data_IF_079615393041
#
_entry.id   IF_079615393041
#
_cell.length_a   1.000
_cell.length_b   1.000
_cell.length_c   1.000
_cell.angle_alpha   90.00
_cell.angle_beta   90.00
_cell.angle_gamma   90.00
#
_symmetry.space_group_name_H-M   'P 1'
#
loop_
_entity.id
_entity.type
_entity.pdbx_description
1 polymer ?
#
# COMPACT_ATOMS: atom_id res chain seq x y z
N UNK A 1 -51.29 16.61 -11.79
CA UNK A 1 -50.69 15.86 -10.95
C UNK A 1 -49.35 15.38 -11.07
N UNK A 2 -48.13 15.72 -11.04
CA UNK A 2 -46.93 15.80 -11.78
C UNK A 2 -46.34 14.84 -11.17
N UNK A 3 -45.99 13.48 -11.32
CA UNK A 3 -44.82 13.03 -10.62
C UNK A 3 -43.07 13.42 -10.48
N UNK A 4 -42.95 14.41 -9.36
CA UNK A 4 -41.37 14.59 -9.78
C UNK A 4 -41.04 13.56 -8.91
N UNK A 5 -40.34 12.63 -10.35
CA UNK A 5 -38.88 11.89 -9.53
C UNK A 5 -37.93 12.70 -8.82
N UNK A 6 -37.43 11.88 -7.78
CA UNK A 6 -36.46 12.73 -7.00
C UNK A 6 -35.08 12.63 -7.91
N UNK A 7 -34.93 13.78 -7.48
CA UNK A 7 -32.72 14.17 -8.35
C UNK A 7 -32.13 13.17 -7.82
N UNK A 8 -31.17 12.19 -8.55
CA UNK A 8 -30.29 11.45 -8.09
C UNK A 8 -29.28 12.44 -6.64
N UNK A 9 -29.34 11.20 -5.72
CA UNK A 9 -28.38 12.00 -4.59
C UNK A 9 -26.85 12.08 -5.19
N UNK A 10 -26.12 12.99 -4.77
CA UNK A 10 -24.71 12.76 -5.55
C UNK A 10 -24.17 11.64 -4.90
N UNK A 11 -24.03 10.41 -5.54
CA UNK A 11 -22.86 9.53 -5.27
C UNK A 11 -21.63 9.75 -4.54
N UNK A 12 -21.41 9.81 -3.24
CA UNK A 12 -19.94 9.88 -2.60
C UNK A 12 -19.05 10.02 -4.05
N UNK A 13 -18.23 10.83 -4.01
CA UNK A 13 -17.00 10.16 -5.07
C UNK A 13 -16.32 9.23 -5.28
N UNK A 14 -16.50 8.55 -5.98
CA UNK A 14 -15.53 7.11 -6.18
C UNK A 14 -14.36 7.13 -6.93
N UNK A 15 -13.50 7.86 -6.33
CA UNK A 15 -12.39 8.66 -7.08
C UNK A 15 -10.91 9.59 -6.64
N UNK A 16 -10.83 8.82 -5.48
CA UNK A 16 -9.49 9.67 -4.31
C UNK A 16 -8.43 8.25 -4.64
N UNK A 17 -7.58 8.13 -5.21
CA UNK A 17 -6.83 7.57 -5.31
C UNK A 17 -5.78 7.68 -3.72
N UNK A 18 -4.69 6.71 -4.29
CA UNK A 18 -3.14 6.93 -2.99
C UNK A 18 -2.79 7.99 -3.81
N UNK A 19 -2.69 8.30 -4.30
CA UNK A 19 -2.23 9.53 -4.86
C UNK A 19 -2.35 10.72 -4.56
N UNK A 20 -3.71 11.06 -4.32
CA UNK A 20 -4.68 11.98 -4.50
C UNK A 20 -5.27 12.34 -2.86
N UNK A 21 -4.84 11.43 -2.15
CA UNK A 21 -5.08 10.79 -0.40
C UNK A 21 -3.45 10.85 0.42
N UNK A 22 -3.16 9.37 0.15
CA UNK A 22 -2.23 8.94 1.42
C UNK A 22 -0.84 9.37 0.67
N UNK A 23 -0.35 9.85 -0.70
CA UNK A 23 0.76 10.39 -0.63
C UNK A 23 0.66 12.15 -0.70
N UNK A 24 -0.28 12.67 -0.36
CA UNK A 24 -0.72 14.38 -0.57
C UNK A 24 -0.19 14.55 1.26
N UNK A 25 -0.24 13.33 2.05
CA UNK A 25 -0.03 13.14 3.46
C UNK A 25 1.00 13.78 4.49
N UNK A 26 1.76 14.90 4.61
CA UNK A 26 2.92 15.24 5.07
C UNK A 26 3.66 14.21 5.84
N UNK A 27 2.89 13.46 6.92
CA UNK A 27 3.75 12.54 7.74
C UNK A 27 4.25 11.07 7.00
N UNK A 28 3.15 10.47 5.96
CA UNK A 28 3.47 10.27 4.65
C UNK A 28 4.80 9.86 4.22
N UNK A 29 4.81 11.14 3.79
CA UNK A 29 6.14 11.60 2.41
C UNK A 29 7.18 11.78 3.42
N UNK A 30 7.08 12.31 4.99
CA UNK A 30 8.06 12.72 5.59
C UNK A 30 8.29 10.93 5.85
N UNK A 31 8.07 9.94 6.51
CA UNK A 31 8.12 8.87 6.66
C UNK A 31 9.07 8.20 5.49
N UNK A 32 8.81 8.18 4.05
CA UNK A 32 8.93 7.44 2.88
C UNK A 32 10.39 8.11 2.90
N UNK A 33 10.23 9.74 3.19
CA UNK A 33 11.72 10.03 2.50
C UNK A 33 12.63 9.84 3.75
N UNK A 34 12.46 9.50 4.90
CA UNK A 34 13.27 9.38 5.64
C UNK A 34 14.15 7.96 6.09
N UNK A 35 12.82 6.68 5.54
CA UNK A 35 12.99 5.38 5.53
C UNK A 35 13.18 4.84 4.68
N UNK A 36 12.67 4.95 3.13
CA UNK A 36 12.08 3.98 2.08
C UNK A 36 12.66 4.84 1.05
N UNK A 37 13.30 3.77 -0.09
CA UNK A 37 13.56 4.09 -1.46
C UNK A 37 12.26 3.35 -2.09
N UNK A 38 11.60 4.43 -2.82
CA UNK A 38 10.72 3.90 -3.86
C UNK A 38 10.78 4.03 -5.15
N UNK A 39 10.28 2.10 -5.78
CA UNK A 39 10.07 2.20 -6.90
C UNK A 39 8.98 1.46 -7.74
N UNK A 40 8.44 1.59 -9.04
CA UNK A 40 7.40 0.91 -9.26
C UNK A 40 8.28 -0.27 -10.36
N UNK A 41 7.69 -1.37 -10.79
CA UNK A 41 7.72 -2.34 -11.77
C UNK A 41 6.41 -2.74 -12.57
N UNK A 42 6.66 -2.91 -13.94
CA UNK A 42 5.58 -3.96 -14.34
C UNK A 42 5.81 -5.13 -14.22
N UNK A 43 4.66 -5.98 -14.05
CA UNK A 43 4.69 -7.42 -13.90
C UNK A 43 5.56 -7.93 -15.39
N UNK A 44 5.10 -7.60 -16.17
CA UNK A 44 5.98 -7.80 -17.84
C UNK A 44 7.54 -7.90 -17.81
N UNK A 45 7.78 -6.82 -16.76
CA UNK A 45 9.10 -6.46 -16.71
C UNK A 45 9.38 -7.37 -16.11
N UNK A 46 8.76 -8.15 -14.77
CA UNK A 46 9.73 -8.61 -13.79
C UNK A 46 9.87 -9.82 -14.34
N UNK A 47 8.98 -10.33 -15.29
CA UNK A 47 8.34 -11.87 -15.89
C UNK A 47 9.66 -12.20 -16.94
N UNK A 48 10.25 -11.08 -17.60
CA UNK A 48 11.09 -10.69 -19.01
C UNK A 48 12.47 -11.12 -18.47
N UNK A 49 12.40 -10.38 -16.73
CA UNK A 49 13.70 -10.22 -16.11
C UNK A 49 13.97 -11.98 -15.80
N UNK A 50 12.80 -12.30 -15.33
CA UNK A 50 13.26 -13.93 -14.70
C UNK A 50 13.52 -14.88 -15.89
N UNK A 51 13.23 -14.52 -17.02
CA UNK A 51 13.25 -15.37 -18.38
C UNK A 51 14.92 -15.34 -19.03
N UNK A 52 15.50 -14.08 -18.62
CA UNK A 52 16.84 -13.56 -18.94
C UNK A 52 17.76 -14.34 -18.29
N UNK A 53 18.44 -15.25 -19.30
CA UNK A 53 19.76 -16.12 -18.46
C UNK A 53 21.08 -15.52 -18.12
N UNK A 54 21.01 -14.13 -18.55
CA UNK A 54 22.36 -13.60 -18.40
C UNK A 54 22.54 -13.00 -16.98
N UNK A 55 21.64 -12.95 -16.24
CA UNK A 55 21.74 -12.41 -14.69
C UNK A 55 20.56 -12.72 -13.87
N UNK A 56 21.47 -13.93 -13.27
CA UNK A 56 21.33 -14.42 -12.05
C UNK A 56 20.54 -13.56 -10.58
N UNK A 57 21.51 -12.61 -10.84
CA UNK A 57 21.09 -11.64 -9.80
C UNK A 57 19.35 -11.18 -9.82
N UNK A 58 19.66 -10.42 -11.25
CA UNK A 58 18.29 -10.01 -11.26
C UNK A 58 17.45 -11.00 -11.27
N UNK A 59 17.32 -12.33 -12.05
CA UNK A 59 16.30 -13.42 -11.80
C UNK A 59 15.86 -13.28 -10.60
N UNK A 60 16.85 -13.77 -9.88
CA UNK A 60 16.32 -13.70 -7.97
C UNK A 60 15.72 -13.04 -7.44
N UNK A 61 15.65 -11.19 -7.92
CA UNK A 61 15.09 -10.39 -7.47
C UNK A 61 13.95 -10.65 -7.91
N UNK A 62 13.52 -10.86 -9.35
CA UNK A 62 12.12 -11.28 -9.91
C UNK A 62 11.76 -11.85 -9.37
N UNK A 63 11.79 -13.09 -9.44
CA UNK A 63 11.46 -14.19 -8.91
C UNK A 63 10.62 -13.84 -7.47
N UNK A 64 11.56 -13.38 -6.28
CA UNK A 64 11.29 -12.75 -4.83
C UNK A 64 10.16 -11.94 -4.84
N UNK A 65 10.09 -11.06 -5.84
CA UNK A 65 8.96 -10.04 -6.33
C UNK A 65 7.46 -10.50 -6.93
N UNK A 66 8.11 -11.90 -8.20
CA UNK A 66 6.93 -12.64 -8.64
C UNK A 66 5.95 -13.37 -7.76
N UNK A 67 6.74 -13.61 -6.83
CA UNK A 67 6.19 -15.08 -5.66
C UNK A 67 5.07 -13.82 -4.52
N UNK A 68 4.88 -13.49 -4.54
CA UNK A 68 4.18 -12.27 -3.27
C UNK A 68 3.21 -11.19 -4.41
N UNK A 69 3.38 -10.98 -5.73
CA UNK A 69 2.52 -10.43 -6.43
C UNK A 69 1.09 -11.10 -6.74
N UNK A 70 0.13 -10.63 -6.42
CA UNK A 70 -1.22 -10.68 -6.82
C UNK A 70 -1.68 -9.44 -7.61
N UNK A 71 -2.44 -10.02 -8.63
CA UNK A 71 -3.32 -9.25 -9.64
C UNK A 71 -4.50 -7.92 -8.37
N UNK A 72 -4.64 -6.68 -9.15
CA UNK A 72 -3.87 -5.97 -9.70
C UNK A 72 -2.78 -5.55 -9.88
N UNK A 73 -2.21 -4.98 -8.49
CA UNK A 73 -1.30 -4.12 -7.85
C UNK A 73 -1.21 -4.62 -6.41
N UNK A 74 0.02 -4.82 -6.44
CA UNK A 74 0.51 -5.36 -4.98
C UNK A 74 1.56 -4.42 -4.60
N UNK A 75 1.48 -3.93 -3.12
CA UNK A 75 2.56 -3.03 -2.35
C UNK A 75 3.23 -3.48 -1.91
N UNK A 76 4.81 -3.76 -1.99
CA UNK A 76 5.50 -4.19 -0.70
C UNK A 76 6.98 -3.53 -0.77
N UNK A 77 7.25 -4.04 0.99
CA UNK A 77 8.46 -3.51 1.51
C UNK A 77 9.47 -5.11 1.30
N UNK A 78 10.49 -4.34 0.61
CA UNK A 78 11.61 -4.93 -0.02
C UNK A 78 12.89 -4.66 1.43
N UNK A 79 13.49 -5.94 1.63
CA UNK A 79 15.23 -5.54 1.95
C UNK A 79 16.17 -5.30 0.90
N UNK A 80 17.34 -4.79 0.70
CA UNK A 80 18.29 -4.79 -0.53
C UNK A 80 18.73 -5.84 -1.20
N UNK A 81 18.25 -7.09 -0.72
CA UNK A 81 18.77 -8.10 -1.24
C UNK A 81 17.37 -8.70 -2.17
N UNK A 82 16.34 -8.20 -2.40
CA UNK A 82 14.76 -8.41 -2.33
C UNK A 82 14.03 -9.31 -1.68
N UNK A 83 14.37 -9.20 -0.61
CA UNK A 83 13.54 -9.98 0.38
C UNK A 83 12.01 -9.61 0.51
N UNK A 84 10.95 -9.81 0.00
CA UNK A 84 9.91 -8.74 0.66
C UNK A 84 9.42 -9.51 1.95
N UNK A 85 9.35 -8.40 2.52
CA UNK A 85 9.10 -8.46 4.30
C UNK A 85 7.70 -8.07 4.92
N UNK A 86 7.08 -7.08 3.98
CA UNK A 86 5.79 -6.62 4.28
C UNK A 86 5.02 -6.62 2.27
N UNK A 87 4.08 -6.79 2.36
CA UNK A 87 3.14 -6.67 0.98
C UNK A 87 2.00 -6.35 1.70
N UNK A 88 1.22 -5.86 0.77
CA UNK A 88 -0.72 -5.39 0.67
C UNK A 88 -0.61 -5.30 -0.66
N UNK A 89 -2.17 -6.09 -0.76
CA UNK A 89 -2.75 -5.93 -2.15
C UNK A 89 -3.84 -4.77 -2.71
N UNK A 90 -3.99 -3.97 -3.41
CA UNK A 90 -4.69 -3.03 -3.83
C UNK A 90 -6.55 -3.25 -3.74
N UNK A 91 -6.83 -4.44 -3.71
CA UNK A 91 -7.91 -4.61 -3.14
C UNK A 91 -8.43 -5.11 -1.84
N UNK A 92 -7.49 -5.79 -1.05
CA UNK A 92 -7.84 -5.34 0.31
C UNK A 92 -7.62 -4.46 0.73
N UNK A 93 -6.24 -3.60 0.71
CA UNK A 93 -6.34 -1.87 1.34
C UNK A 93 -7.64 -1.54 0.71
N UNK A 94 -8.55 -1.41 -0.49
CA UNK A 94 -9.44 -0.78 -0.46
C UNK A 94 -10.59 -0.78 0.46
N UNK A 95 -10.62 -2.55 0.19
CA UNK A 95 -11.82 -3.36 1.27
C UNK A 95 -11.39 -2.50 3.08
N UNK A 96 -10.52 -2.81 3.34
CA UNK A 96 -10.17 -1.85 4.47
C UNK A 96 -10.51 -0.68 5.30
N UNK A 97 -10.09 0.34 3.98
CA UNK A 97 -9.73 1.53 3.78
C UNK A 97 -11.62 1.68 3.69
N UNK A 98 -12.72 1.62 2.91
CA UNK A 98 -14.04 1.33 2.59
C UNK A 98 -14.72 1.44 3.80
N UNK A 99 -14.22 1.05 5.01
CA UNK A 99 -14.95 0.37 6.13
C UNK A 99 -15.17 1.67 6.81
N UNK A 100 -16.42 2.21 7.70
CA UNK A 100 -17.00 3.67 8.29
C UNK A 100 -16.26 3.24 9.81
N UNK A 101 -16.15 4.25 10.17
CA UNK A 101 -15.52 4.60 11.74
C UNK A 101 -16.10 3.99 12.82
N UNK A 102 -17.41 3.59 12.49
CA UNK A 102 -18.63 2.93 13.72
C UNK A 102 -18.41 1.28 13.46
N UNK A 103 -16.96 0.66 13.07
CA UNK A 103 -16.95 -0.98 13.10
C UNK A 103 -15.36 -0.77 14.00
N UNK A 104 -14.81 0.30 14.37
CA UNK A 104 -12.77 -0.03 14.81
C UNK A 104 -13.38 0.07 16.03
N UNK A 105 -13.78 0.08 16.92
CA UNK A 105 -13.69 -0.18 17.95
C UNK A 105 -13.26 -1.62 19.05
N UNK A 106 -11.89 -1.94 18.71
CA UNK A 106 -11.15 -3.27 19.36
C UNK A 106 -10.02 -3.73 18.95
N UNK A 107 -9.21 -2.77 18.59
CA UNK A 107 -7.63 -3.07 18.69
C UNK A 107 -7.09 -2.07 18.70
N UNK A 108 -6.55 -0.98 20.12
CA UNK A 108 -4.86 -1.09 20.23
C UNK A 108 -4.60 -0.20 19.04
N UNK A 109 -3.97 0.60 20.23
CA UNK A 109 -3.34 2.21 20.35
C UNK A 109 -3.42 3.39 19.47
N UNK A 110 -4.48 3.70 20.27
CA UNK A 110 -4.66 5.35 19.94
C UNK A 110 -3.45 6.04 20.28
N UNK A 111 -3.12 6.87 19.19
CA UNK A 111 -2.38 8.36 18.75
C UNK A 111 -3.45 9.36 18.87
N UNK A 112 -2.99 10.47 19.08
CA UNK A 112 -4.03 11.85 19.29
C UNK A 112 -4.89 12.05 17.76
N UNK A 113 -6.05 12.08 17.89
CA UNK A 113 -6.78 13.25 17.31
C UNK A 113 -6.04 14.32 15.81
N UNK A 114 -5.86 14.09 14.65
CA UNK A 114 -6.86 14.60 13.93
C UNK A 114 -7.57 13.87 12.11
N UNK A 115 -8.28 14.41 12.00
CA UNK A 115 -8.96 14.09 11.08
C UNK A 115 -8.38 13.07 9.66
N UNK A 116 -7.70 11.90 9.67
CA UNK A 116 -6.91 11.30 8.90
C UNK A 116 -7.69 10.20 8.33
N UNK A 117 -8.18 10.40 6.98
CA UNK A 117 -8.71 9.72 5.93
C UNK A 117 -8.16 8.09 6.48
N UNK A 118 -9.04 7.16 6.39
CA UNK A 118 -8.92 5.64 6.91
C UNK A 118 -7.43 4.89 5.74
N UNK A 119 -7.75 5.96 4.85
CA UNK A 119 -6.41 5.06 4.01
C UNK A 119 -5.01 5.56 4.11
N UNK A 120 -4.86 6.81 4.86
CA UNK A 120 -3.62 7.19 5.36
C UNK A 120 -3.26 6.57 6.56
N UNK A 121 -3.70 6.38 7.45
CA UNK A 121 -3.60 5.78 8.92
C UNK A 121 -3.50 4.49 8.50
N UNK A 122 -3.99 3.58 7.08
CA UNK A 122 -3.84 2.22 6.77
C UNK A 122 -2.45 2.41 6.83
N UNK A 123 -1.79 3.15 5.71
CA UNK A 123 -0.91 3.46 4.43
C UNK A 123 0.34 3.35 5.99
N UNK A 124 -0.17 4.30 6.75
CA UNK A 124 1.23 4.87 7.88
C UNK A 124 1.49 3.47 8.57
N UNK A 125 0.61 3.06 9.24
CA UNK A 125 0.72 1.34 9.32
C UNK A 125 1.26 0.12 8.83
N UNK A 126 0.79 0.04 7.20
CA UNK A 126 1.97 -0.62 6.51
C UNK A 126 3.22 -0.09 6.56
N UNK A 127 3.34 0.99 6.51
CA UNK A 127 5.21 1.45 6.43
C UNK A 127 5.46 1.18 7.61
N UNK A 128 4.68 2.17 9.02
CA UNK A 128 5.27 1.06 10.84
C UNK A 128 5.76 -0.18 10.63
N UNK A 129 4.75 -0.75 10.40
CA UNK A 129 4.61 -2.62 10.18
C UNK A 129 5.92 -3.32 9.64
N UNK A 130 6.32 -2.20 8.27
CA UNK A 130 7.47 -3.12 7.30
C UNK A 130 8.83 -2.53 8.48
N UNK A 131 9.03 -1.33 8.71
CA UNK A 131 10.10 -0.97 9.48
C UNK A 131 10.04 -1.70 10.61
N UNK A 132 9.13 -2.26 11.59
CA UNK A 132 9.29 -3.33 12.80
C UNK A 132 9.77 -4.44 11.82
N UNK A 133 9.36 -4.94 11.33
CA UNK A 133 9.38 -6.16 10.58
C UNK A 133 11.14 -6.11 9.82
N UNK A 134 11.76 -5.03 9.44
CA UNK A 134 12.88 -4.91 9.20
C UNK A 134 14.03 -5.17 10.08
N UNK A 135 13.86 -4.45 11.26
CA UNK A 135 14.65 -4.31 12.44
C UNK A 135 15.50 -5.77 12.88
N UNK A 136 15.08 -6.63 12.72
CA UNK A 136 16.03 -7.81 12.92
C UNK A 136 17.18 -7.81 11.88
N UNK A 137 17.13 -7.20 10.78
CA UNK A 137 18.32 -7.24 10.28
C UNK A 137 18.85 -6.08 9.73
N UNK A 138 18.36 -5.73 10.52
CA UNK A 138 19.06 -4.17 10.70
C UNK A 138 20.40 -4.16 11.53
N UNK A 139 20.31 -4.99 12.17
CA UNK A 139 20.67 -4.89 13.40
C UNK A 139 22.42 -5.91 12.95
N UNK A 140 23.44 -5.11 12.10
CA UNK A 140 24.84 -5.56 12.38
C UNK A 140 25.48 -5.23 13.31
#
# INVERSE_FOLDING_TARGET
MVHEQPSPLPFPSSGRTLRETVLESSPILALLNESFVSSWSLVKELEDLQTKRENEFYRKLAELHLEKYNFPVEMMICLPNGTVIHHINANYFLDITSMKPEEVESSVFSFSTNFEDPSTATYLRFLKEGLHRAKPFLQT
#
